data_IF_277786612106
#
_entry.id   IF_277786612106
#
_cell.length_a   1.000
_cell.length_b   1.000
_cell.length_c   1.000
_cell.angle_alpha   90.00
_cell.angle_beta   90.00
_cell.angle_gamma   90.00
#
_symmetry.space_group_name_H-M   'P 1'
#
loop_
_entity.id
_entity.type
_entity.pdbx_description
1 polymer ?
#
# COMPACT_ATOMS: atom_id res chain seq x y z
N UNK A 1 4.57 -11.76 31.39
CA UNK A 1 4.79 -10.38 30.49
C UNK A 1 4.22 -10.90 29.05
N UNK A 2 3.02 -10.81 28.72
CA UNK A 2 3.03 -10.99 26.90
C UNK A 2 3.20 -9.60 26.72
N UNK A 3 3.76 -9.89 25.22
CA UNK A 3 4.59 -9.22 24.16
C UNK A 3 3.25 -8.81 23.48
N UNK A 4 2.82 -7.27 24.31
CA UNK A 4 1.93 -6.84 23.54
C UNK A 4 2.30 -6.06 22.31
N UNK A 5 2.37 -7.38 21.08
CA UNK A 5 2.88 -6.41 19.62
C UNK A 5 1.63 -5.33 19.32
N UNK A 6 2.53 -4.22 19.01
CA UNK A 6 1.89 -3.15 18.64
C UNK A 6 0.53 -3.42 17.31
N UNK A 7 -0.62 -2.80 17.28
CA UNK A 7 -1.44 -3.30 16.77
C UNK A 7 -1.00 -1.82 16.02
N UNK A 8 -0.69 -2.11 14.73
CA UNK A 8 -0.56 -1.23 13.38
C UNK A 8 -2.04 -0.65 13.09
N UNK A 9 -1.98 0.70 13.56
CA UNK A 9 -3.77 1.20 13.26
C UNK A 9 -4.01 1.09 11.89
N UNK A 10 -2.64 1.50 11.10
CA UNK A 10 -3.14 1.58 9.15
C UNK A 10 -1.62 1.37 8.74
N UNK A 11 -1.39 0.49 7.60
CA UNK A 11 -0.64 0.51 6.70
C UNK A 11 -0.34 0.96 4.93
N UNK A 12 0.98 1.16 4.92
CA UNK A 12 0.62 1.60 2.93
C UNK A 12 1.74 1.06 2.44
N UNK A 13 1.46 0.32 1.30
CA UNK A 13 2.32 -0.86 0.75
C UNK A 13 2.61 -0.05 -0.86
N UNK A 14 3.81 -0.22 -1.46
CA UNK A 14 4.02 -0.31 -2.85
C UNK A 14 4.48 -1.59 -3.73
N UNK A 15 3.23 -2.61 -4.24
CA UNK A 15 4.54 -3.54 -5.07
C UNK A 15 4.17 -3.31 -6.51
N UNK A 16 5.63 -3.78 -6.92
CA UNK A 16 5.66 -4.02 -8.51
C UNK A 16 5.21 -5.71 -9.02
N UNK A 17 4.73 -5.20 -9.90
CA UNK A 17 3.64 -6.54 -10.54
C UNK A 17 4.04 -6.27 -12.40
N UNK A 18 3.96 -7.64 -12.56
CA UNK A 18 4.06 -8.02 -14.28
C UNK A 18 3.03 -9.02 -14.42
N UNK A 19 2.53 -8.26 -15.37
CA UNK A 19 1.45 -9.34 -16.47
C UNK A 19 1.72 -9.00 -17.87
N UNK A 20 2.02 -10.07 -18.55
CA UNK A 20 2.15 -10.04 -19.44
C UNK A 20 2.81 -9.27 -20.46
N UNK A 21 4.25 -9.09 -19.73
CA UNK A 21 5.26 -8.47 -20.60
C UNK A 21 5.05 -7.20 -19.40
N UNK A 22 4.08 -6.19 -19.54
CA UNK A 22 3.60 -5.50 -18.73
C UNK A 22 3.69 -4.79 -17.61
N UNK A 23 4.69 -4.21 -17.11
CA UNK A 23 4.87 -3.70 -15.77
C UNK A 23 3.87 -2.76 -14.71
N UNK A 24 3.42 -2.86 -14.01
CA UNK A 24 2.39 -2.11 -13.17
C UNK A 24 2.90 -1.90 -11.89
N UNK A 25 2.29 -1.07 -11.50
CA UNK A 25 2.50 -0.72 -9.85
C UNK A 25 1.26 -0.43 -8.87
N UNK A 26 1.10 -1.46 -8.06
CA UNK A 26 -0.10 -1.77 -7.23
C UNK A 26 0.38 -0.96 -5.41
N UNK A 27 -0.73 0.01 -5.09
CA UNK A 27 -0.28 0.85 -3.95
C UNK A 27 -2.09 0.35 -3.48
N UNK A 28 -1.24 0.15 -1.83
CA UNK A 28 -2.51 -0.34 -1.17
C UNK A 28 -2.48 0.25 0.21
N UNK A 29 -3.29 1.01 0.85
CA UNK A 29 -3.36 1.49 1.95
C UNK A 29 -5.03 0.21 2.74
N UNK A 30 -4.35 0.07 3.98
CA UNK A 30 -4.69 -0.63 5.35
C UNK A 30 -5.46 0.20 6.33
N UNK A 31 -6.69 -0.03 6.69
CA UNK A 31 -6.83 0.69 7.90
C UNK A 31 -7.40 -0.47 8.90
N UNK A 32 -6.75 -0.78 9.79
CA UNK A 32 -6.86 -2.09 10.40
C UNK A 32 -8.32 -2.28 11.30
N UNK A 33 -8.21 -1.29 11.85
CA UNK A 33 -9.11 -0.35 12.72
C UNK A 33 -10.61 -0.38 12.15
N UNK A 34 -11.12 -0.39 10.86
CA UNK A 34 -12.10 -0.34 10.18
C UNK A 34 -12.27 -1.63 9.46
N UNK A 35 -11.12 -2.40 9.35
CA UNK A 35 -11.22 -3.65 8.45
C UNK A 35 -11.15 -2.87 7.07
N UNK A 36 -10.58 -2.10 6.65
CA UNK A 36 -10.96 -2.05 4.88
C UNK A 36 -9.73 -1.55 4.55
N UNK A 37 -9.47 -1.99 3.26
CA UNK A 37 -8.67 -1.83 2.09
C UNK A 37 -8.60 -1.18 1.04
N UNK A 38 -7.67 -0.32 0.73
CA UNK A 38 -8.08 0.59 -0.27
C UNK A 38 -6.72 0.44 -1.28
N UNK A 39 -7.06 0.28 -2.48
CA UNK A 39 -5.65 0.17 -3.59
C UNK A 39 -6.29 0.47 -5.11
N UNK A 40 -5.01 1.40 -5.34
CA UNK A 40 -4.86 1.81 -6.43
C UNK A 40 -3.50 1.16 -7.57
N UNK A 41 -3.62 1.21 -9.14
CA UNK A 41 -3.15 0.55 -10.29
C UNK A 41 -2.76 2.13 -10.44
N UNK A 42 -1.32 1.45 -11.32
CA UNK A 42 -0.72 2.86 -12.30
C UNK A 42 0.51 2.12 -12.87
N UNK A 43 0.21 2.39 -14.45
CA UNK A 43 1.40 2.17 -15.40
C UNK A 43 2.81 2.91 -14.65
N UNK A 44 3.19 4.05 -14.26
CA UNK A 44 4.36 4.34 -13.84
C UNK A 44 4.81 4.53 -12.60
N UNK A 45 6.21 4.37 -12.35
CA UNK A 45 6.41 4.21 -10.81
C UNK A 45 6.44 5.62 -10.05
N UNK A 46 6.54 6.59 -10.71
CA UNK A 46 6.60 7.80 -9.80
C UNK A 46 5.12 8.14 -9.32
N UNK A 47 4.23 8.07 -10.26
CA UNK A 47 2.48 8.20 -10.11
C UNK A 47 2.38 7.03 -8.72
N UNK A 48 2.55 5.85 -8.86
CA UNK A 48 2.73 5.27 -7.66
C UNK A 48 3.36 5.09 -6.67
N UNK A 49 4.83 6.34 -6.24
CA UNK A 49 5.37 6.64 -5.47
C UNK A 49 4.73 8.10 -4.99
N UNK A 50 4.55 9.02 -5.63
CA UNK A 50 3.80 9.92 -5.36
C UNK A 50 2.14 9.42 -4.71
N UNK A 51 1.52 8.40 -5.15
CA UNK A 51 0.28 8.23 -4.08
C UNK A 51 0.55 7.60 -3.20
N UNK A 52 1.70 7.07 -2.99
CA UNK A 52 2.59 6.14 -1.68
C UNK A 52 2.63 7.24 -0.35
N UNK A 53 3.39 8.27 -0.98
CA UNK A 53 3.79 9.63 -0.02
C UNK A 53 2.65 10.35 0.70
N UNK A 54 1.42 10.62 -0.56
CA UNK A 54 0.22 11.44 -0.24
C UNK A 54 -0.83 10.62 0.46
N UNK A 55 -0.24 8.99 1.10
CA UNK A 55 -1.27 8.43 2.01
C UNK A 55 -0.50 8.22 3.32
N UNK A 56 1.01 8.51 3.41
CA UNK A 56 1.45 8.64 4.46
C UNK A 56 1.95 10.00 5.35
N UNK A 57 1.79 11.00 4.66
CA UNK A 57 1.14 12.23 4.77
C UNK A 57 -0.38 12.32 5.70
#
# INVERSE_FOLDING_TARGET
>A
MEKQHPVLQWSVSILQLRDNGNRYYKVTRRMYALAVAETKFFLSKEEAQQQFEAWLE
#
